data_IF_364157700110
#
_entry.id   IF_364157700110
#
_cell.length_a   1.000
_cell.length_b   1.000
_cell.length_c   1.000
_cell.angle_alpha   90.00
_cell.angle_beta   90.00
_cell.angle_gamma   90.00
#
_symmetry.space_group_name_H-M   'P 1'
#
loop_
_entity.id
_entity.type
_entity.pdbx_description
1 polymer ?
#
# COMPACT_ATOMS: atom_id res chain seq x y z
N UNK A 1 26.48 -6.19 12.55
CA UNK A 1 26.23 -5.15 11.94
C UNK A 1 25.34 -5.42 10.55
N UNK A 2 24.90 -5.65 10.41
CA UNK A 2 24.39 -6.25 9.34
C UNK A 2 23.98 -4.53 8.08
N UNK A 3 25.21 -4.63 6.93
CA UNK A 3 24.92 -3.21 6.10
C UNK A 3 24.18 -3.67 5.11
N UNK A 4 22.90 -2.78 5.17
CA UNK A 4 21.62 -2.99 4.21
C UNK A 4 22.46 -2.03 2.79
N UNK A 5 21.70 -2.80 1.83
CA UNK A 5 22.29 -2.61 0.75
C UNK A 5 21.71 -1.13 0.29
N UNK A 6 22.55 -0.10 -0.48
CA UNK A 6 21.97 1.19 -0.60
C UNK A 6 21.46 1.22 -2.03
N UNK A 7 21.20 0.65 -2.88
CA UNK A 7 21.31 0.44 -3.72
C UNK A 7 19.86 -0.04 -4.68
N UNK A 8 18.75 -0.16 -3.72
CA UNK A 8 16.93 -0.69 -3.92
C UNK A 8 16.53 1.19 -3.20
N UNK A 9 16.21 1.23 -4.70
CA UNK A 9 15.26 2.56 -4.39
C UNK A 9 14.31 2.70 -4.66
N UNK A 10 13.40 3.36 -3.53
CA UNK A 10 11.74 3.29 -3.62
C UNK A 10 11.58 4.77 -3.87
N UNK A 11 9.98 4.58 -3.72
CA UNK A 11 9.70 5.89 -4.04
C UNK A 11 9.47 6.88 -2.02
N UNK A 12 9.73 8.27 -2.83
CA UNK A 12 9.72 9.60 -1.45
C UNK A 12 9.06 9.16 -0.39
N UNK A 13 9.62 9.80 0.40
CA UNK A 13 8.48 8.95 2.30
C UNK A 13 9.35 10.57 2.98
N UNK A 14 8.08 10.36 3.95
CA UNK A 14 8.21 11.33 4.96
C UNK A 14 7.83 10.60 6.24
N UNK A 15 8.49 11.45 7.79
CA UNK A 15 8.59 11.47 8.78
C UNK A 15 8.06 12.43 9.89
N UNK A 16 7.38 12.68 10.23
CA UNK A 16 7.33 14.12 11.02
C UNK A 16 6.76 13.46 12.50
N UNK A 17 6.73 14.42 13.53
CA UNK A 17 6.11 14.32 14.58
C UNK A 17 5.03 15.87 15.10
N UNK A 18 4.54 15.84 15.96
CA UNK A 18 3.60 16.99 16.64
C UNK A 18 4.02 16.68 18.17
N UNK A 19 4.22 17.95 19.02
CA UNK A 19 4.63 17.60 20.67
C UNK A 19 5.97 18.25 20.33
N UNK A 20 5.80 18.35 21.92
CA UNK A 20 7.06 18.88 22.51
C UNK A 20 7.75 18.07 23.87
N UNK A 21 8.94 18.17 23.96
CA UNK A 21 9.98 16.87 24.63
C UNK A 21 11.39 17.60 25.14
N UNK A 22 12.12 17.30 26.03
CA UNK A 22 13.54 17.28 26.20
C UNK A 22 14.08 16.72 25.66
N UNK A 23 14.16 16.98 24.09
CA UNK A 23 15.15 16.64 22.86
C UNK A 23 15.14 17.61 22.06
N UNK A 24 16.69 17.17 21.41
CA UNK A 24 16.97 18.57 20.00
C UNK A 24 16.04 18.10 19.39
N UNK A 25 14.89 18.72 18.52
CA UNK A 25 13.84 18.46 17.76
C UNK A 25 14.54 18.22 15.93
N UNK A 26 15.64 19.28 15.66
CA UNK A 26 16.39 19.14 14.43
C UNK A 26 17.02 17.70 14.37
N UNK A 27 17.98 17.13 15.33
CA UNK A 27 18.37 15.89 15.63
C UNK A 27 17.02 15.01 15.05
N UNK A 28 16.10 15.05 16.23
CA UNK A 28 15.18 13.74 16.01
C UNK A 28 14.74 13.80 14.35
N UNK A 29 14.22 14.74 14.07
CA UNK A 29 13.58 14.33 12.73
C UNK A 29 14.26 14.16 11.52
N UNK A 30 15.86 14.70 11.67
CA UNK A 30 17.02 14.18 10.76
C UNK A 30 17.23 12.31 10.94
N UNK A 31 17.39 12.10 12.19
CA UNK A 31 17.50 10.74 12.67
C UNK A 31 16.36 9.66 11.90
N UNK A 32 15.08 10.39 12.51
CA UNK A 32 13.46 9.84 11.67
C UNK A 32 13.58 9.70 10.13
N UNK A 33 14.14 10.76 9.54
CA UNK A 33 14.84 11.06 7.83
C UNK A 33 15.73 9.76 7.47
N UNK A 34 16.39 9.44 8.66
CA UNK A 34 17.90 8.57 8.01
C UNK A 34 17.51 7.04 8.01
N UNK A 35 16.32 6.95 9.13
CA UNK A 35 15.87 5.56 9.12
C UNK A 35 15.07 5.52 7.57
N UNK A 36 14.63 6.20 6.69
CA UNK A 36 13.96 5.96 5.54
C UNK A 36 14.66 6.82 4.37
N UNK A 37 15.90 7.00 4.37
CA UNK A 37 16.82 7.45 3.61
C UNK A 37 16.66 6.93 2.10
N UNK A 38 16.78 5.39 2.12
CA UNK A 38 16.12 4.51 1.09
C UNK A 38 14.87 4.72 -0.01
N UNK A 39 14.11 5.23 0.99
CA UNK A 39 13.18 5.90 0.06
C UNK A 39 13.73 7.03 -1.24
N UNK A 40 14.12 7.68 -0.82
CA UNK A 40 14.51 9.11 -1.58
C UNK A 40 15.57 9.59 -1.13
N UNK A 41 16.75 8.80 -2.35
CA UNK A 41 18.20 8.85 -1.73
C UNK A 41 18.40 10.50 -2.56
N UNK A 42 17.96 11.45 -3.49
CA UNK A 42 18.01 12.46 -4.12
C UNK A 42 18.36 13.58 -3.59
N UNK A 43 17.44 14.06 -2.41
CA UNK A 43 17.75 14.70 -1.66
C UNK A 43 16.66 14.56 -0.42
N UNK A 44 17.32 15.51 0.55
CA UNK A 44 16.30 15.15 2.14
C UNK A 44 15.96 16.97 2.34
N UNK A 45 15.01 17.33 2.88
CA UNK A 45 14.12 18.65 3.83
C UNK A 45 13.67 18.54 5.15
N UNK A 46 13.77 19.21 5.89
CA UNK A 46 13.22 19.15 7.21
C UNK A 46 12.42 20.86 6.93
N UNK A 47 11.46 20.93 7.90
CA UNK A 47 10.55 22.16 8.61
C UNK A 47 10.48 21.75 10.53
N UNK A 48 10.78 22.66 11.34
CA UNK A 48 11.05 22.85 12.79
C UNK A 48 10.26 23.66 13.16
N UNK A 49 9.48 24.12 14.19
CA UNK A 49 8.95 24.50 15.31
C UNK A 49 8.78 24.26 16.47
N UNK A 50 8.36 24.72 17.36
CA UNK A 50 8.08 24.85 18.58
C UNK A 50 7.06 23.66 18.91
N UNK A 51 6.15 23.10 17.60
CA UNK A 51 4.49 22.35 17.85
C UNK A 51 5.08 20.89 16.93
N UNK A 52 5.80 21.38 15.71
CA UNK A 52 6.05 20.38 14.70
C UNK A 52 7.26 20.26 13.92
N UNK A 53 7.31 19.00 13.77
CA UNK A 53 8.80 18.83 13.14
C UNK A 53 8.48 17.80 11.96
N UNK A 54 8.94 18.30 10.70
CA UNK A 54 8.57 17.54 9.44
C UNK A 54 9.68 17.04 8.92
N UNK A 55 10.20 15.74 8.21
CA UNK A 55 11.13 15.69 7.48
C UNK A 55 10.36 14.48 5.90
N UNK A 56 11.83 15.00 4.98
CA UNK A 56 11.11 14.65 3.71
C UNK A 56 12.44 14.21 3.15
N UNK A 57 12.38 12.68 2.56
CA UNK A 57 13.22 12.06 1.78
C UNK A 57 12.67 11.92 -0.14
N UNK A 58 13.26 12.75 -0.73
CA UNK A 58 13.12 12.69 -2.47
C UNK A 58 13.57 11.87 -3.33
N UNK A 59 12.61 11.10 -4.00
CA UNK A 59 13.12 10.77 -5.42
C UNK A 59 12.45 11.25 -6.01
N UNK A 60 12.96 11.96 -7.45
CA UNK A 60 12.51 13.18 -8.13
C UNK A 60 11.78 12.49 -9.28
N UNK A 61 10.63 12.70 -9.45
CA UNK A 61 9.83 12.13 -10.51
C UNK A 61 8.74 13.44 -11.72
N UNK A 62 9.01 14.52 -10.68
CA UNK A 62 7.75 15.38 -11.03
C UNK A 62 8.95 16.53 -10.83
N UNK A 63 8.92 17.54 -11.66
CA UNK A 63 9.52 18.88 -11.29
C UNK A 63 10.74 18.71 -10.53
N UNK A 64 11.57 18.05 -11.49
CA UNK A 64 12.78 17.58 -10.86
C UNK A 64 13.93 18.99 -10.17
N UNK A 65 13.80 20.57 -10.58
CA UNK A 65 14.43 21.47 -9.46
C UNK A 65 13.82 21.75 -8.72
N UNK A 66 12.44 22.06 -8.77
CA UNK A 66 11.48 23.18 -8.17
C UNK A 66 10.74 22.12 -6.97
N UNK A 67 10.47 21.12 -6.80
CA UNK A 67 9.58 20.37 -6.51
C UNK A 67 10.60 19.45 -4.93
N UNK A 68 11.51 20.81 -4.75
CA UNK A 68 11.90 20.46 -3.26
C UNK A 68 11.10 20.38 -2.23
N UNK A 69 11.17 19.26 -1.05
CA UNK A 69 9.87 19.61 -0.14
C UNK A 69 10.86 19.49 1.29
N UNK A 70 10.17 19.89 2.61
CA UNK A 70 8.85 20.64 2.70
C UNK A 70 8.61 21.63 1.34
N UNK A 71 7.16 22.11 1.39
CA UNK A 71 7.11 22.89 0.57
C UNK A 71 5.92 24.14 0.94
N UNK A 72 6.31 25.32 1.19
CA UNK A 72 5.95 26.57 1.94
C UNK A 72 4.88 27.10 1.09
N UNK A 73 3.42 26.97 1.73
CA UNK A 73 3.10 28.51 0.84
C UNK A 73 3.34 29.65 0.75
N UNK A 74 3.23 30.60 -0.05
CA UNK A 74 3.90 31.45 -0.71
C UNK A 74 3.62 32.81 0.60
N UNK A 75 2.54 32.28 1.43
CA UNK A 75 2.20 33.70 2.44
C UNK A 75 2.90 33.31 3.79
N UNK A 76 3.65 31.94 3.73
CA UNK A 76 4.48 31.49 4.09
C UNK A 76 3.49 30.57 6.04
N UNK A 77 2.36 30.52 5.51
CA UNK A 77 1.08 30.35 6.87
C UNK A 77 1.68 28.67 6.55
N UNK A 78 1.43 28.19 5.50
CA UNK A 78 1.19 26.68 5.64
C UNK A 78 2.53 25.84 4.70
N UNK A 79 2.71 24.63 5.53
CA UNK A 79 4.07 23.75 5.07
C UNK A 79 3.31 22.26 4.86
N UNK A 80 3.61 21.88 3.70
CA UNK A 80 3.56 19.98 3.34
C UNK A 80 4.64 19.66 3.22
N UNK A 81 4.41 18.42 3.64
CA UNK A 81 5.00 17.11 2.85
C UNK A 81 4.22 15.93 2.27
N UNK A 82 4.50 15.62 1.15
CA UNK A 82 4.27 14.72 0.17
C UNK A 82 4.55 13.65 -0.50
N UNK A 83 4.06 12.63 -0.07
CA UNK A 83 4.48 11.16 -1.03
C UNK A 83 3.76 10.76 -1.68
N UNK A 84 4.01 11.00 -3.10
CA UNK A 84 2.98 10.15 -3.82
C UNK A 84 3.20 10.97 -5.24
N UNK A 85 1.65 10.68 -5.88
CA UNK A 85 1.77 11.36 -7.82
C UNK A 85 -0.08 11.35 -7.66
N UNK A 86 0.03 13.30 -8.16
CA UNK A 86 -1.15 13.56 -8.58
C UNK A 86 -1.29 13.49 -9.99
N UNK A 87 -2.12 12.84 -10.17
CA UNK A 87 -2.28 12.77 -12.11
C UNK A 87 -2.95 13.74 -12.53
N UNK A 88 -3.99 14.15 -11.68
CA UNK A 88 -5.29 15.29 -12.67
C UNK A 88 -4.60 16.94 -11.97
N UNK A 89 -3.10 16.72 -11.55
CA UNK A 89 -2.36 17.88 -10.36
C UNK A 89 -2.85 19.26 -11.83
N UNK A 90 -3.01 19.09 -13.23
CA UNK A 90 -2.76 20.00 -14.20
C UNK A 90 -3.95 20.80 -14.65
N UNK A 91 -5.33 20.01 -14.15
CA UNK A 91 -6.24 20.09 -14.12
C UNK A 91 -7.26 21.14 -12.98
N UNK A 92 -6.79 20.73 -11.99
CA UNK A 92 -6.65 21.27 -10.58
C UNK A 92 -6.06 22.63 -10.82
N UNK A 93 -4.86 22.58 -11.32
CA UNK A 93 -3.65 23.39 -11.16
C UNK A 93 -4.66 24.84 -12.09
N UNK A 94 -4.99 24.66 -13.22
CA UNK A 94 -5.47 25.46 -13.94
C UNK A 94 -7.04 25.93 -13.76
N UNK A 95 -7.96 25.13 -12.81
CA UNK A 95 -9.16 25.23 -12.09
C UNK A 95 -8.63 26.40 -10.77
N UNK A 96 -7.61 26.42 -10.21
CA UNK A 96 -6.80 27.36 -9.15
C UNK A 96 -6.62 28.65 -9.43
N UNK A 97 -5.88 28.83 -11.01
CA UNK A 97 -5.04 29.69 -11.14
C UNK A 97 -6.64 30.48 -12.04
N UNK A 98 -7.70 29.80 -12.78
CA UNK A 98 -8.58 30.60 -13.55
C UNK A 98 -9.84 31.20 -12.99
N UNK A 99 -10.06 30.53 -11.71
CA UNK A 99 -11.04 30.69 -10.69
C UNK A 99 -11.10 31.45 -9.47
N UNK A 100 -9.96 31.07 -9.58
CA UNK A 100 -9.39 31.98 -7.63
C UNK A 100 -8.36 32.41 -7.55
N UNK A 101 -8.02 32.53 -8.62
CA UNK A 101 -6.61 33.78 -8.67
C UNK A 101 -5.35 32.87 -7.90
N UNK A 102 -5.18 32.01 -8.17
CA UNK A 102 -3.99 31.27 -7.00
C UNK A 102 -2.50 31.49 -8.10
N UNK A 103 -1.93 31.74 -6.93
CA UNK A 103 -0.06 32.06 -8.25
C UNK A 103 0.55 30.83 -7.32
N UNK A 104 1.65 30.09 -8.29
CA UNK A 104 2.24 28.98 -7.81
C UNK A 104 3.64 29.43 -8.24
N UNK A 105 4.60 28.82 -7.22
CA UNK A 105 6.12 29.46 -7.23
C UNK A 105 6.86 27.79 -8.15
N UNK A 106 6.15 27.19 -7.98
CA UNK A 106 6.49 25.69 -8.55
C UNK A 106 5.92 24.83 -9.28
N UNK A 107 6.15 23.90 -10.46
CA UNK A 107 5.52 22.79 -11.11
C UNK A 107 5.04 21.98 -10.65
N UNK A 108 5.23 21.58 -9.15
CA UNK A 108 4.78 20.56 -8.44
C UNK A 108 2.93 20.34 -8.21
N UNK A 109 3.16 18.87 -8.39
CA UNK A 109 1.68 18.29 -7.96
C UNK A 109 1.59 18.49 -6.30
N UNK A 110 2.80 18.50 -5.49
CA UNK A 110 2.52 19.05 -4.01
C UNK A 110 2.18 20.41 -3.47
N UNK A 111 2.95 21.09 -4.38
CA UNK A 111 1.87 22.63 -4.72
C UNK A 111 0.61 23.02 -4.61
N UNK A 112 0.21 22.25 -5.59
CA UNK A 112 -1.55 21.91 -6.38
C UNK A 112 -2.07 21.29 -4.80
N UNK A 113 -1.84 20.51 -4.38
CA UNK A 113 -2.24 19.97 -3.21
C UNK A 113 -2.30 20.82 -1.70
N UNK A 114 -1.50 21.50 -2.15
CA UNK A 114 -1.61 23.37 -1.25
C UNK A 114 -2.49 24.28 -0.99
N UNK A 115 -2.66 24.71 -2.15
CA UNK A 115 -3.31 25.71 -3.03
C UNK A 115 -4.70 25.48 -2.91
N UNK A 116 -5.11 24.04 -3.20
CA UNK A 116 -6.05 23.00 -3.28
C UNK A 116 -6.57 23.10 -1.69
N UNK A 117 -5.78 22.82 -0.90
CA UNK A 117 -6.01 23.24 0.34
C UNK A 117 -6.40 24.41 1.18
N UNK A 118 -5.93 25.69 0.89
CA UNK A 118 -6.13 26.81 1.03
C UNK A 118 -7.04 27.27 0.92
N UNK A 119 -8.35 26.79 -0.53
CA UNK A 119 -9.02 27.04 -1.32
C UNK A 119 -10.33 26.27 -1.06
N UNK A 120 -10.33 24.76 -0.83
CA UNK A 120 -11.42 23.84 -0.80
C UNK A 120 -11.38 23.38 0.44
N UNK A 121 -10.28 23.53 1.33
CA UNK A 121 -10.27 23.23 2.83
C UNK A 121 -10.04 21.71 2.18
N UNK A 122 -10.65 20.69 3.63
CA UNK A 122 -10.64 19.62 3.67
C UNK A 122 -10.99 18.53 2.10
N UNK A 123 -12.27 19.22 1.62
CA UNK A 123 -12.69 19.23 0.10
C UNK A 123 -11.56 18.61 -0.58
N UNK A 124 -10.48 18.64 -0.68
CA UNK A 124 -8.94 18.97 -1.95
C UNK A 124 -8.90 17.44 -1.93
N UNK A 125 -9.10 16.62 -0.80
CA UNK A 125 -8.71 14.86 -0.72
C UNK A 125 -9.47 14.37 -1.55
N UNK A 126 -10.91 14.66 -1.74
CA UNK A 126 -11.71 14.30 -2.75
C UNK A 126 -11.53 14.43 -3.83
N UNK A 127 -11.24 15.63 -4.37
CA UNK A 127 -10.75 15.97 -5.68
C UNK A 127 -9.41 15.47 -6.13
N UNK A 128 -8.43 14.51 -5.57
CA UNK A 128 -7.16 14.15 -5.92
C UNK A 128 -7.53 13.10 -6.72
N UNK A 129 -6.77 12.68 -7.85
CA UNK A 129 -6.67 11.47 -8.94
C UNK A 129 -4.84 11.18 -8.43
N UNK A 130 -4.85 10.04 -7.70
CA UNK A 130 -3.32 9.77 -7.63
C UNK A 130 -3.57 8.61 -6.32
N UNK A 131 -2.23 8.46 -6.32
CA UNK A 131 -2.05 7.59 -5.20
C UNK A 131 -0.95 8.51 -4.26
N UNK A 132 -1.15 9.04 -3.14
CA UNK A 132 -0.73 9.73 -2.09
C UNK A 132 -0.88 9.75 -0.68
N UNK A 133 -0.27 10.09 0.11
CA UNK A 133 0.01 9.95 1.23
C UNK A 133 0.53 11.44 1.67
N UNK A 134 -0.26 12.28 2.54
CA UNK A 134 0.84 13.63 3.11
C UNK A 134 0.36 14.46 4.36
N UNK A 135 0.49 15.73 4.59
CA UNK A 135 0.63 15.99 5.72
C UNK A 135 0.49 17.92 5.81
N UNK A 136 -0.50 18.46 5.73
CA UNK A 136 -0.12 19.83 5.90
C UNK A 136 -0.10 20.61 7.22
N UNK A 137 0.68 21.53 7.47
CA UNK A 137 0.90 21.86 8.46
C UNK A 137 0.40 23.59 8.70
N UNK A 138 -0.40 24.34 9.22
CA UNK A 138 -1.18 25.25 9.63
C UNK A 138 -0.12 26.32 10.52
N UNK A 139 0.67 27.09 10.30
CA UNK A 139 1.73 27.76 11.37
C UNK A 139 1.04 28.51 12.17
N UNK A 140 -0.18 29.03 11.78
CA UNK A 140 -1.36 30.24 12.40
C UNK A 140 -2.33 29.33 13.27
N UNK A 141 -2.72 28.32 12.96
CA UNK A 141 -3.62 27.74 14.02
C UNK A 141 -2.89 26.78 14.83
N UNK A 142 -2.05 25.94 14.30
CA UNK A 142 -1.17 25.19 14.85
C UNK A 142 -1.72 23.50 14.21
N UNK A 143 -2.30 23.49 13.46
CA UNK A 143 -3.14 22.23 13.21
C UNK A 143 -2.91 21.31 12.03
N UNK A 144 -2.86 20.38 12.05
CA UNK A 144 -2.32 19.24 11.12
C UNK A 144 -3.57 18.67 10.23
N UNK A 145 -3.54 18.75 9.12
CA UNK A 145 -4.12 18.24 8.11
C UNK A 145 -3.53 17.34 6.92
N UNK A 146 -3.89 16.09 7.12
CA UNK A 146 -3.59 14.79 6.40
C UNK A 146 -4.38 13.93 6.08
N UNK A 147 -4.06 13.12 4.49
CA UNK A 147 -4.90 12.85 3.86
C UNK A 147 -3.77 11.10 3.55
N UNK A 148 -4.86 9.89 3.05
CA UNK A 148 -4.42 8.71 2.14
C UNK A 148 -5.49 8.69 1.15
N UNK A 149 -4.93 8.28 -0.06
CA UNK A 149 -5.43 8.09 -1.29
C UNK A 149 -6.06 6.89 -1.18
N UNK A 150 -7.18 6.53 -2.43
CA UNK A 150 -8.34 5.84 -2.01
C UNK A 150 -8.23 4.43 -1.88
N UNK A 151 -7.18 4.23 -2.31
CA UNK A 151 -6.68 2.95 -2.13
C UNK A 151 -5.73 2.20 -1.08
N UNK A 152 -5.48 3.48 -0.28
CA UNK A 152 -3.97 3.15 0.25
C UNK A 152 -2.80 2.53 -0.08
N UNK A 153 -2.29 3.01 -1.62
CA UNK A 153 -1.32 2.73 -2.39
C UNK A 153 -0.19 3.26 -1.93
N UNK A 154 -0.35 4.73 -1.17
CA UNK A 154 1.15 5.15 -0.32
C UNK A 154 0.78 4.79 1.25
N UNK A 155 1.97 4.37 2.12
CA UNK A 155 2.00 4.11 3.43
C UNK A 155 1.88 5.40 3.84
N UNK A 156 1.06 5.40 4.89
CA UNK A 156 0.82 6.57 6.27
C UNK A 156 0.66 5.64 7.56
N UNK A 157 1.76 5.69 8.37
CA UNK A 157 1.63 5.27 9.49
C UNK A 157 1.58 6.73 10.58
N UNK A 158 0.60 5.98 12.08
CA UNK A 158 0.43 7.15 12.85
C UNK A 158 0.34 6.10 14.49
N UNK A 159 1.32 7.48 15.21
CA UNK A 159 1.07 6.83 16.65
C UNK A 159 0.98 7.91 17.49
N UNK A 160 0.18 7.98 18.62
CA UNK A 160 -0.03 9.32 19.90
C UNK A 160 0.56 8.17 21.16
N UNK A 161 1.43 8.53 21.26
CA UNK A 161 2.50 8.02 22.59
C UNK A 161 3.04 9.32 23.37
N UNK A 162 3.02 9.04 24.73
CA UNK A 162 3.38 10.11 25.49
C UNK A 162 3.50 11.56 25.41
N UNK A 163 2.41 11.98 24.73
CA UNK A 163 1.47 13.71 24.45
C UNK A 163 2.63 14.02 23.20
N UNK A 164 2.75 12.93 21.97
CA UNK A 164 3.33 13.37 20.63
C UNK A 164 2.46 12.38 19.88
N UNK A 165 2.45 13.05 18.53
CA UNK A 165 1.55 12.59 17.43
C UNK A 165 2.80 12.23 16.08
N UNK A 166 3.21 10.82 16.14
CA UNK A 166 3.96 10.41 14.96
C UNK A 166 3.53 10.34 13.81
N UNK A 167 3.91 9.98 12.91
CA UNK A 167 3.39 9.84 11.49
C UNK A 167 4.36 9.97 10.51
N UNK A 168 4.50 8.52 9.71
CA UNK A 168 5.59 8.73 8.90
C UNK A 168 4.95 7.68 7.52
N UNK A 169 5.65 7.93 6.72
CA UNK A 169 5.72 6.57 5.32
C UNK A 169 6.26 5.11 5.96
N UNK A 170 6.92 4.91 7.05
CA UNK A 170 7.30 3.90 7.35
C UNK A 170 7.69 3.48 9.04
N UNK A 171 7.33 2.81 9.68
CA UNK A 171 6.66 2.70 11.10
C UNK A 171 8.60 2.61 11.83
N UNK A 172 9.73 2.07 10.84
CA UNK A 172 10.79 2.23 11.54
C UNK A 172 11.93 3.99 11.71
N UNK A 173 10.81 4.86 10.95
CA UNK A 173 11.11 6.34 11.29
C UNK A 173 11.30 6.96 12.65
N UNK A 174 9.62 5.52 13.32
CA UNK A 174 9.61 6.34 15.19
C UNK A 174 10.21 5.60 15.75
N UNK A 175 11.32 5.01 15.36
CA UNK A 175 12.02 4.20 16.46
C UNK A 175 13.49 5.55 16.96
N UNK A 176 13.80 6.37 15.99
CA UNK A 176 14.33 7.88 16.53
C UNK A 176 13.75 8.70 17.42
N UNK A 177 12.34 8.19 17.71
CA UNK A 177 11.97 9.56 18.53
C UNK A 177 11.69 8.89 19.68
N UNK A 178 12.02 9.86 20.79
CA UNK A 178 12.28 9.14 22.33
C UNK A 178 10.69 9.21 23.18
N UNK A 179 9.66 9.64 22.62
CA UNK A 179 8.58 9.40 22.70
C UNK A 179 7.98 7.82 22.53
N UNK A 180 8.83 7.13 21.09
CA UNK A 180 8.05 6.10 21.11
C UNK A 180 8.87 5.17 21.70
N UNK A 181 7.64 4.13 22.02
CA UNK A 181 8.08 2.79 22.93
C UNK A 181 7.32 1.62 22.12
N UNK A 182 8.76 0.67 21.76
CA UNK A 182 8.12 -0.62 21.03
C UNK A 182 7.44 -1.49 21.59
N UNK A 183 6.56 -1.96 21.74
CA UNK A 183 5.58 -3.01 22.20
C UNK A 183 5.23 -4.09 21.49
N UNK A 184 4.94 -5.52 20.88
CA UNK A 184 4.49 -6.08 20.30
C UNK A 184 2.83 -6.63 20.16
N UNK A 185 1.71 -5.66 19.38
CA UNK A 185 1.14 -6.19 19.31
C UNK A 185 0.72 -7.62 19.18
N UNK A 186 -0.21 -8.18 20.33
CA UNK A 186 -0.30 -9.89 20.35
C UNK A 186 -1.60 -10.13 19.72
N UNK A 187 -2.72 -9.71 19.05
CA UNK A 187 -3.84 -9.34 18.33
C UNK A 187 -2.82 -9.65 16.88
N UNK A 188 -2.64 -8.64 16.53
CA UNK A 188 -1.83 -8.41 15.39
C UNK A 188 -0.87 -10.18 15.02
N UNK A 189 -0.47 -10.26 16.15
CA UNK A 189 0.54 -11.40 15.77
C UNK A 189 -0.13 -12.90 15.90
N UNK A 190 -1.23 -12.78 16.30
CA UNK A 190 -2.18 -13.78 16.72
C UNK A 190 -2.66 -13.78 14.50
N UNK A 191 -3.27 -12.64 14.19
CA UNK A 191 -4.19 -12.28 12.64
C UNK A 191 -2.98 -12.47 12.06
N UNK A 192 -1.52 -12.17 12.29
CA UNK A 192 -0.52 -12.59 11.13
C UNK A 192 -0.61 -14.30 11.16
N UNK A 193 0.03 -14.76 12.15
CA UNK A 193 -0.23 -16.76 12.15
C UNK A 193 -1.28 -16.76 11.11
N UNK A 194 -2.49 -16.49 11.36
CA UNK A 194 -3.62 -16.86 10.48
C UNK A 194 -3.52 -16.29 9.26
N UNK A 195 -3.48 -15.09 8.68
CA UNK A 195 -3.51 -14.78 7.39
C UNK A 195 -2.14 -14.60 6.92
N UNK A 196 -1.51 -14.64 7.39
CA UNK A 196 0.15 -14.40 6.58
C UNK A 196 0.71 -12.97 6.71
N UNK A 197 -0.18 -11.83 7.34
CA UNK A 197 0.01 -10.33 7.06
C UNK A 197 -1.21 -9.60 7.87
N UNK A 198 -0.94 -8.74 8.45
CA UNK A 198 -1.97 -8.04 9.83
C UNK A 198 -2.99 -7.39 9.02
N UNK A 199 -3.98 -7.98 9.31
CA UNK A 199 -5.28 -7.38 8.70
C UNK A 199 -5.78 -5.93 9.39
N UNK A 200 -5.47 -5.99 10.73
CA UNK A 200 -5.81 -4.90 11.43
C UNK A 200 -5.48 -3.79 11.06
N UNK A 201 -6.06 -2.56 11.71
CA UNK A 201 -5.74 -1.06 11.45
C UNK A 201 -4.40 -1.02 12.00
N UNK A 202 -4.29 -1.12 13.62
CA UNK A 202 -3.62 -1.56 14.47
C UNK A 202 -2.26 -2.49 14.09
N UNK A 203 -0.98 -2.38 14.27
CA UNK A 203 0.29 -2.85 13.39
C UNK A 203 0.53 -3.70 14.15
N UNK A 204 1.52 -4.46 14.04
CA UNK A 204 2.32 -5.39 14.84
C UNK A 204 3.24 -4.92 16.21
N UNK A 205 3.16 -3.25 16.03
CA UNK A 205 3.41 -2.55 16.66
C UNK A 205 2.27 -1.89 17.89
N UNK A 206 2.31 -2.48 19.08
CA UNK A 206 1.11 -2.02 19.72
C UNK A 206 1.08 -0.33 19.83
N UNK A 207 0.29 0.11 19.75
CA UNK A 207 0.24 1.65 18.91
C UNK A 207 0.09 2.54 18.30
N UNK A 208 0.89 1.73 17.15
CA UNK A 208 1.30 2.18 15.43
C UNK A 208 -0.04 1.97 15.07
N UNK A 209 -0.61 2.60 14.30
CA UNK A 209 -2.06 2.36 13.46
C UNK A 209 -1.37 2.84 11.43
N UNK A 210 -2.12 2.40 10.87
CA UNK A 210 -2.32 2.49 9.41
C UNK A 210 -3.16 3.43 9.50
N UNK A 211 -3.07 4.91 8.34
CA UNK A 211 -4.36 5.51 8.03
C UNK A 211 -4.94 4.72 7.03
N UNK A 212 -6.38 4.47 7.50
CA UNK A 212 -7.26 3.69 6.39
C UNK A 212 -7.43 4.36 5.33
N UNK A 213 -7.22 3.88 3.91
CA UNK A 213 -7.58 3.94 2.56
C UNK A 213 -8.92 5.19 2.65
N UNK A 214 -8.66 5.92 1.78
CA UNK A 214 -9.64 6.92 1.08
C UNK A 214 -10.22 7.58 2.64
N UNK A 215 -9.27 8.08 3.53
CA UNK A 215 -9.65 8.89 4.79
C UNK A 215 -8.20 10.09 5.01
N UNK A 216 -8.88 11.31 5.49
CA UNK A 216 -8.34 12.36 5.79
C UNK A 216 -8.23 12.45 7.42
N UNK A 217 -7.32 13.22 8.11
CA UNK A 217 -7.60 13.61 9.80
C UNK A 217 -7.48 15.16 9.48
N UNK A 218 -7.64 15.63 10.80
CA UNK A 218 -7.56 16.87 11.31
C UNK A 218 -6.84 16.62 12.85
N UNK A 219 -5.70 17.33 13.25
CA UNK A 219 -5.21 17.14 14.26
C UNK A 219 -4.81 18.87 15.02
N UNK A 220 -5.66 18.84 16.16
CA UNK A 220 -5.52 20.37 17.28
C UNK A 220 -4.43 20.72 17.79
N UNK A 221 -3.86 19.93 18.17
CA UNK A 221 -2.66 19.23 18.88
C UNK A 221 -3.52 18.64 20.76
N UNK A 222 -4.74 18.02 20.19
CA UNK A 222 -5.51 17.22 21.16
C UNK A 222 -5.85 16.49 20.91
N UNK A 223 -7.03 16.34 19.81
CA UNK A 223 -7.90 15.66 19.24
C UNK A 223 -7.42 15.17 17.93
N UNK A 224 -7.61 14.09 17.30
CA UNK A 224 -6.63 13.16 16.52
C UNK A 224 -8.70 12.87 15.59
N UNK A 225 -9.09 13.69 14.84
CA UNK A 225 -10.16 13.15 13.79
C UNK A 225 -9.90 13.00 12.53
N UNK A 226 -11.02 11.59 12.60
CA UNK A 226 -10.16 11.49 11.09
C UNK A 226 -12.11 11.06 10.06
N UNK A 227 -11.92 11.15 8.70
CA UNK A 227 -13.15 11.11 7.94
C UNK A 227 -12.74 10.59 6.93
N UNK A 228 -13.77 9.51 6.55
CA UNK A 228 -13.34 8.67 5.52
C UNK A 228 -14.53 9.03 3.88
N UNK A 229 -13.51 9.82 3.21
CA UNK A 229 -13.52 10.56 2.13
C UNK A 229 -13.98 9.69 0.72
N UNK A 230 -13.80 8.26 1.03
CA UNK A 230 -14.52 7.40 -0.04
C UNK A 230 -14.39 6.13 0.97
N UNK A 231 -15.22 5.37 0.26
CA UNK A 231 -15.37 3.93 0.67
C UNK A 231 -16.32 3.07 -0.49
N UNK A 232 -15.23 1.96 -1.70
CA UNK A 232 -15.98 1.52 -2.42
C UNK A 232 -16.90 0.80 -2.75
N UNK A 233 -17.76 1.18 -3.48
CA UNK A 233 -19.15 0.33 -3.54
C UNK A 233 -19.01 -0.28 -5.06
N UNK A 234 -19.82 -1.40 -4.65
CA UNK A 234 -19.98 -2.04 -5.90
C UNK A 234 -21.34 -2.50 -5.98
N UNK A 235 -22.16 -1.59 -7.36
CA UNK A 235 -23.42 -1.85 -7.92
C UNK A 235 -23.72 -2.30 -9.03
N UNK A 236 -23.87 -3.61 -8.85
CA UNK A 236 -24.44 -4.32 -10.28
C UNK A 236 -25.20 -3.41 -11.50
N UNK A 237 -25.04 -3.08 -12.25
CA UNK A 237 -25.28 -2.41 -13.62
C UNK A 237 -25.48 -3.47 -14.56
N UNK A 238 -26.71 -3.14 -15.27
CA UNK A 238 -27.58 -4.04 -16.42
C UNK A 238 -26.66 -3.60 -17.95
N UNK A 239 -25.69 -4.31 -18.43
CA UNK A 239 -24.68 -3.88 -19.29
C UNK A 239 -24.49 -5.00 -19.88
N UNK A 240 -24.73 -5.17 -21.65
CA UNK A 240 -24.18 -6.23 -22.29
C UNK A 240 -22.64 -6.46 -22.27
N UNK A 241 -22.27 -7.59 -22.44
CA UNK A 241 -20.74 -7.99 -22.85
C UNK A 241 -20.03 -7.31 -23.08
N UNK A 242 -20.14 -7.05 -24.53
CA UNK A 242 -19.61 -5.61 -25.42
C UNK A 242 -19.85 -4.37 -24.31
N UNK A 243 -20.58 -4.03 -24.26
CA UNK A 243 -19.83 -2.24 -23.62
C UNK A 243 -19.55 -2.58 -22.28
N UNK A 244 -19.03 -4.04 -21.59
CA UNK A 244 -18.93 -3.60 -20.60
C UNK A 244 -17.17 -3.89 -21.17
N UNK A 245 -16.96 -4.62 -22.12
CA UNK A 245 -15.17 -4.62 -22.49
C UNK A 245 -15.23 -3.61 -23.16
N UNK A 246 -15.61 -2.76 -23.97
CA UNK A 246 -15.44 -1.70 -24.42
C UNK A 246 -15.27 -0.47 -23.03
N UNK A 247 -15.90 -0.24 -22.42
CA UNK A 247 -15.73 0.78 -21.20
C UNK A 247 -14.52 -0.34 -20.24
N UNK A 248 -13.95 -0.88 -20.26
CA UNK A 248 -12.81 -1.57 -19.17
C UNK A 248 -12.10 -1.17 -19.99
N UNK A 249 -11.63 -0.90 -21.58
CA UNK A 249 -10.54 -0.93 -22.48
C UNK A 249 -10.72 0.97 -21.93
N UNK A 250 -11.28 1.57 -22.36
CA UNK A 250 -11.01 2.86 -22.25
C UNK A 250 -11.09 3.73 -20.99
N UNK A 251 -11.39 2.67 -20.04
CA UNK A 251 -10.81 3.06 -18.62
C UNK A 251 -9.16 2.89 -18.25
N UNK A 252 -8.81 1.26 -18.78
CA UNK A 252 -7.56 1.02 -18.68
C UNK A 252 -6.94 2.07 -19.35
N UNK A 253 -7.04 2.37 -20.58
CA UNK A 253 -6.17 3.19 -21.39
C UNK A 253 -6.61 4.75 -20.65
N UNK A 254 -7.46 5.69 -20.23
CA UNK A 254 -7.39 6.66 -19.47
C UNK A 254 -6.50 6.24 -17.93
N UNK A 255 -6.45 5.33 -17.40
CA UNK A 255 -5.59 5.08 -16.26
C UNK A 255 -4.35 5.17 -16.57
N UNK A 256 -4.35 4.52 -17.64
CA UNK A 256 -2.24 4.80 -18.32
C UNK A 256 -1.81 5.74 -18.66
N UNK A 257 -3.03 6.34 -19.50
CA UNK A 257 -2.38 7.92 -20.15
C UNK A 257 -1.97 8.85 -18.82
N UNK A 258 -2.97 8.32 -17.60
CA UNK A 258 -2.67 9.35 -16.54
C UNK A 258 -1.73 8.54 -15.48
N UNK A 259 -0.92 7.67 -15.67
CA UNK A 259 -0.13 7.13 -14.74
C UNK A 259 1.43 6.90 -15.37
N UNK A 260 1.44 7.81 -17.03
CA UNK A 260 2.39 7.86 -17.51
C UNK A 260 3.11 9.69 -17.52
N UNK A 261 1.89 10.43 -16.75
CA UNK A 261 2.19 11.54 -16.37
C UNK A 261 3.95 11.78 -15.38
N UNK A 262 5.12 11.62 -16.10
CA UNK A 262 6.44 12.03 -15.67
C UNK A 262 7.32 12.73 -15.81
N UNK A 263 8.43 13.63 -15.92
CA UNK A 263 8.95 14.06 -16.42
C UNK A 263 10.50 13.11 -16.67
N UNK A 264 9.80 12.04 -15.98
CA UNK A 264 11.39 10.93 -16.26
C UNK A 264 10.65 9.87 -17.24
N UNK A 265 12.18 9.00 -17.53
CA UNK A 265 11.06 7.51 -18.75
C UNK A 265 10.25 6.63 -17.68
N UNK A 266 9.77 6.26 -18.09
CA UNK A 266 8.36 5.26 -17.80
C UNK A 266 8.97 3.74 -18.69
N UNK A 267 8.96 2.97 -17.55
CA UNK A 267 9.15 1.22 -18.01
C UNK A 267 7.96 0.48 -17.41
N UNK A 268 8.03 -0.85 -17.98
CA UNK A 268 6.95 -1.53 -17.29
C UNK A 268 7.53 -2.98 -16.62
N UNK A 269 7.05 -3.61 -15.56
CA UNK A 269 7.17 -4.72 -15.18
C UNK A 269 6.17 -6.11 -16.20
N UNK A 270 6.73 -6.93 -16.56
CA UNK A 270 6.43 -7.60 -17.34
C UNK A 270 6.53 -9.27 -16.96
N UNK A 271 5.68 -9.84 -16.25
CA UNK A 271 6.09 -11.34 -16.30
C UNK A 271 5.24 -12.44 -17.34
N UNK A 272 4.57 -11.70 -17.99
CA UNK A 272 3.78 -12.24 -19.55
C UNK A 272 2.69 -13.26 -19.16
N UNK A 273 2.18 -12.89 -17.86
CA UNK A 273 0.56 -12.90 -17.54
C UNK A 273 -0.14 -11.88 -17.89
N UNK A 274 -1.60 -12.34 -18.37
CA UNK A 274 -2.49 -11.25 -19.13
C UNK A 274 -1.90 -10.01 -18.51
N UNK A 275 -2.09 -9.68 -17.33
CA UNK A 275 -2.78 -8.48 -16.66
C UNK A 275 -1.46 -7.21 -17.39
N UNK A 276 -0.36 -8.03 -16.50
CA UNK A 276 1.16 -7.49 -17.18
C UNK A 276 1.45 -7.30 -18.50
N UNK A 277 0.72 -8.56 -19.59
CA UNK A 277 1.03 -8.04 -20.80
C UNK A 277 0.23 -7.05 -21.31
N UNK A 278 -1.24 -7.00 -20.76
CA UNK A 278 -2.37 -5.94 -21.42
C UNK A 278 -1.75 -4.19 -21.33
N UNK A 279 -1.00 -3.89 -19.81
CA UNK A 279 -0.54 -2.78 -19.45
C UNK A 279 0.65 -2.81 -20.66
N UNK A 280 1.29 -3.34 -20.79
CA UNK A 280 2.78 -3.00 -21.46
C UNK A 280 2.02 -2.73 -22.88
N UNK A 281 1.38 -3.49 -23.16
CA UNK A 281 0.87 -3.56 -24.90
C UNK A 281 0.13 -2.21 -25.19
N UNK A 282 -0.45 -1.83 -23.28
CA UNK A 282 -1.07 -0.29 -23.77
C UNK A 282 0.06 0.70 -23.84
N UNK A 283 0.84 0.97 -22.85
CA UNK A 283 1.70 1.65 -22.57
C UNK A 283 2.85 1.46 -23.85
N UNK A 284 3.35 0.59 -24.55
CA UNK A 284 4.31 0.41 -25.30
C UNK A 284 5.67 1.33 -24.57
N UNK A 285 5.77 0.85 -23.28
CA UNK A 285 7.34 1.32 -23.03
C UNK A 285 8.56 0.65 -23.85
N UNK A 286 9.45 1.89 -24.14
CA UNK A 286 10.52 1.37 -24.79
C UNK A 286 11.68 0.14 -23.70
N UNK A 287 11.31 0.29 -22.98
CA UNK A 287 11.98 -0.98 -21.75
C UNK A 287 10.84 -1.41 -20.78
N UNK A 288 10.89 -2.66 -21.18
CA UNK A 288 10.20 -3.91 -19.75
C UNK A 288 11.34 -4.79 -18.94
N UNK A 289 10.78 -5.03 -18.32
CA UNK A 289 11.68 -5.61 -16.78
C UNK A 289 11.05 -6.74 -16.39
N UNK A 290 11.55 -8.05 -16.41
CA UNK A 290 11.27 -9.63 -16.11
C UNK A 290 12.26 -10.16 -14.84
N UNK A 291 11.36 -10.79 -14.27
CA UNK A 291 12.26 -11.89 -13.36
C UNK A 291 12.05 -13.15 -13.59
N UNK A 292 12.55 -14.45 -13.32
CA UNK A 292 12.81 -15.56 -13.80
C UNK A 292 13.43 -16.43 -12.68
N UNK A 293 13.17 -17.75 -12.05
CA UNK A 293 13.66 -18.60 -11.46
C UNK A 293 14.06 -19.97 -12.56
N UNK A 294 16.38 -20.05 -11.69
CA UNK A 294 16.46 -21.46 -12.30
C UNK A 294 15.99 -22.71 -12.12
N UNK A 295 14.91 -22.71 -11.58
CA UNK A 295 14.38 -23.87 -11.88
C UNK A 295 13.38 -24.41 -12.56
N UNK A 296 13.10 -25.18 -13.30
CA UNK A 296 12.76 -25.16 -14.62
C UNK A 296 11.06 -25.23 -13.88
N UNK A 297 10.14 -24.98 -14.89
CA UNK A 297 8.22 -24.82 -14.35
C UNK A 297 7.80 -23.64 -13.85
N UNK A 298 8.90 -22.68 -13.36
CA UNK A 298 8.62 -21.68 -12.87
C UNK A 298 9.17 -20.33 -14.22
N UNK A 299 9.64 -20.39 -15.24
CA UNK A 299 9.84 -19.65 -15.63
C UNK A 299 9.11 -19.57 -16.72
N UNK A 300 8.39 -18.26 -16.40
CA UNK A 300 7.37 -17.42 -17.49
C UNK A 300 7.75 -16.25 -18.53
N UNK A 301 9.03 -16.06 -18.17
CA UNK A 301 9.72 -15.39 -19.34
C UNK A 301 10.05 -15.65 -20.95
N UNK A 302 9.55 -16.59 -21.32
CA UNK A 302 9.21 -16.91 -22.64
C UNK A 302 8.34 -16.05 -23.26
N UNK A 303 6.72 -15.97 -22.77
CA UNK A 303 5.70 -15.03 -23.11
C UNK A 303 6.28 -13.64 -22.65
N UNK A 304 7.35 -13.47 -21.70
CA UNK A 304 7.69 -11.54 -21.87
C UNK A 304 8.13 -11.43 -23.09
N UNK A 305 9.40 -12.35 -23.31
CA UNK A 305 10.14 -12.16 -24.63
C UNK A 305 9.41 -11.96 -25.90
N UNK A 306 8.33 -13.41 -26.30
CA UNK A 306 7.49 -12.92 -26.92
C UNK A 306 6.57 -12.07 -27.47
N UNK A 307 6.17 -11.54 -26.75
CA UNK A 307 5.51 -9.83 -26.38
C UNK A 307 6.33 -8.74 -26.89
N UNK A 308 7.31 -9.24 -26.22
CA UNK A 308 8.87 -8.00 -26.49
C UNK A 308 8.80 -8.15 -27.49
N UNK A 309 9.31 -9.21 -28.78
CA UNK A 309 9.55 -9.37 -29.95
C UNK A 309 8.67 -8.99 -30.81
N UNK A 310 7.55 -9.11 -30.62
CA UNK A 310 6.37 -8.79 -31.40
C UNK A 310 5.94 -6.93 -31.67
N UNK A 311 6.13 -6.52 -30.66
CA UNK A 311 5.86 -5.26 -29.94
C UNK A 311 7.05 -4.24 -30.13
N UNK A 312 8.40 -4.83 -30.37
CA UNK A 312 9.71 -4.11 -30.49
C UNK A 312 10.26 -3.53 -29.28
N UNK A 313 9.61 -4.13 -27.79
CA UNK A 313 10.57 -3.27 -27.07
C UNK A 313 11.68 -4.42 -26.17
N UNK A 314 12.27 -3.69 -25.23
CA UNK A 314 13.14 -4.04 -24.93
C UNK A 314 13.18 -4.83 -23.77
N UNK A 315 13.65 -5.90 -23.32
CA UNK A 315 13.03 -6.72 -22.22
C UNK A 315 14.44 -6.93 -21.15
N UNK A 316 14.76 -6.51 -20.13
CA UNK A 316 15.50 -6.50 -19.41
C UNK A 316 15.39 -8.18 -18.46
N UNK A 317 16.07 -8.89 -18.28
CA UNK A 317 15.64 -10.72 -17.09
C UNK A 317 16.48 -10.55 -16.01
N UNK A 318 16.09 -10.42 -15.13
CA UNK A 318 17.01 -11.45 -13.93
C UNK A 318 16.75 -12.69 -13.72
N UNK A 319 17.37 -13.66 -13.51
CA UNK A 319 16.94 -15.12 -12.65
C UNK A 319 17.70 -15.05 -11.59
N UNK A 320 16.95 -15.45 -10.73
CA UNK A 320 16.96 -15.76 -9.30
C UNK A 320 17.48 -17.49 -8.63
N UNK A 321 18.58 -17.22 -8.19
CA UNK A 321 19.18 -18.72 -7.69
C UNK A 321 17.96 -18.61 -6.51
N UNK A 322 18.36 -19.85 -6.00
CA UNK A 322 17.83 -20.08 -4.65
C UNK A 322 18.47 -19.62 -3.59
N UNK A 323 19.69 -19.63 -3.98
CA UNK A 323 20.05 -18.79 -2.57
C UNK A 323 20.11 -17.41 -2.47
N UNK A 324 20.48 -16.95 -3.79
CA UNK A 324 19.88 -15.58 -3.56
C UNK A 324 18.65 -15.08 -3.16
N UNK A 325 17.36 -16.40 -3.55
CA UNK A 325 16.40 -15.95 -2.50
C UNK A 325 16.33 -15.79 -1.30
N UNK A 326 16.65 -16.63 -0.40
CA UNK A 326 16.96 -17.15 0.64
C UNK A 326 17.95 -15.66 1.39
N UNK A 327 18.67 -15.33 0.56
CA UNK A 327 19.50 -14.19 1.10
C UNK A 327 18.70 -12.74 1.83
N UNK A 328 17.86 -12.80 0.04
CA UNK A 328 17.07 -11.78 0.26
C UNK A 328 16.41 -11.42 0.96
N UNK A 329 15.65 -12.43 2.09
CA UNK A 329 15.23 -12.37 3.10
C UNK A 329 14.62 -11.65 3.87
N UNK A 330 15.82 -11.22 4.80
CA UNK A 330 16.12 -10.44 6.21
C UNK A 330 15.64 -8.79 5.15
N UNK A 331 16.49 -8.37 4.58
CA UNK A 331 16.41 -7.19 3.63
C UNK A 331 14.73 -6.82 3.33
N UNK A 332 14.42 -7.69 2.23
CA UNK A 332 12.78 -7.61 2.34
C UNK A 332 11.95 -7.18 3.71
N UNK A 333 12.01 -7.84 4.58
CA UNK A 333 11.43 -7.88 5.70
C UNK A 333 11.80 -6.48 6.51
N UNK A 334 13.04 -6.27 6.28
CA UNK A 334 13.50 -4.95 7.38
C UNK A 334 12.25 -3.87 6.37
N UNK A 335 12.46 -3.83 5.10
CA UNK A 335 11.62 -2.79 4.52
C UNK A 335 9.97 -2.69 4.69
N UNK A 336 10.00 -4.00 4.83
CA UNK A 336 8.49 -4.10 5.21
C UNK A 336 7.96 -3.39 6.50
N UNK A 337 8.78 -3.27 7.50
CA UNK A 337 8.37 -3.05 8.97
C UNK A 337 7.51 -4.01 9.58
N UNK A 338 6.91 -4.79 8.85
CA UNK A 338 5.97 -5.83 9.66
C UNK A 338 6.01 -7.18 8.69
N UNK A 339 6.30 -8.32 9.43
CA UNK A 339 6.32 -9.42 8.94
C UNK A 339 5.06 -9.40 7.79
N UNK A 340 5.98 -10.06 6.91
CA UNK A 340 5.34 -10.32 5.92
C UNK A 340 5.60 -11.90 5.00
N UNK A 341 4.53 -12.94 5.31
CA UNK A 341 4.82 -14.37 4.90
C UNK A 341 4.99 -14.61 3.06
N UNK A 342 4.17 -13.07 2.53
CA UNK A 342 4.12 -13.48 1.09
C UNK A 342 5.74 -13.32 0.32
N UNK A 343 5.93 -14.94 -0.41
CA UNK A 343 7.04 -15.07 -0.73
C UNK A 343 7.21 -14.02 -2.24
N UNK A 344 6.42 -14.01 -2.81
CA UNK A 344 6.37 -12.81 -4.05
C UNK A 344 7.28 -11.59 -3.64
N UNK A 345 7.41 -11.08 -2.69
CA UNK A 345 7.64 -10.03 -2.36
C UNK A 345 9.76 -9.87 -2.59
N UNK A 346 10.03 -11.35 -2.61
CA UNK A 346 11.52 -11.67 -3.09
C UNK A 346 11.79 -11.42 -4.40
N UNK A 347 11.00 -11.97 -5.74
CA UNK A 347 11.27 -11.77 -6.57
C UNK A 347 10.50 -10.14 -6.67
N UNK A 348 9.95 -9.58 -6.14
CA UNK A 348 9.55 -8.22 -6.77
C UNK A 348 10.71 -7.28 -6.38
N UNK A 349 11.30 -7.61 -5.14
CA UNK A 349 12.72 -6.75 -5.00
C UNK A 349 13.41 -7.03 -6.15
N UNK A 350 14.16 -7.75 -6.50
CA UNK A 350 15.20 -8.08 -7.31
C UNK A 350 14.56 -7.67 -8.58
N UNK A 351 13.23 -7.28 -9.02
CA UNK A 351 12.67 -6.96 -9.90
C UNK A 351 12.78 -5.10 -9.92
N UNK A 352 12.82 -5.24 -8.96
CA UNK A 352 12.49 -3.44 -8.62
C UNK A 352 14.09 -2.75 -8.84
N UNK A 353 15.01 -3.73 -8.35
CA UNK A 353 16.53 -3.44 -8.35
C UNK A 353 17.10 -3.45 -9.70
N UNK A 354 16.43 -5.05 -10.26
CA UNK A 354 16.64 -4.35 -11.61
C UNK A 354 16.11 -3.31 -12.90
N UNK A 355 14.88 -2.44 -12.16
CA UNK A 355 14.38 -1.39 -13.29
C UNK A 355 15.59 -0.44 -12.62
N UNK A 356 15.18 -0.09 -11.57
CA UNK A 356 16.11 0.95 -10.72
C UNK A 356 17.30 1.40 -11.43
N UNK A 357 17.84 0.40 -12.04
CA UNK A 357 19.11 0.75 -12.75
C UNK A 357 18.83 1.88 -14.39
N UNK A 358 18.33 1.56 -14.94
CA UNK A 358 17.77 2.56 -15.76
C UNK A 358 16.06 3.65 -15.45
N UNK A 359 15.58 2.82 -14.79
CA UNK A 359 14.45 3.78 -14.59
C UNK A 359 13.75 4.29 -13.27
N UNK A 360 13.36 5.53 -12.96
CA UNK A 360 12.65 5.66 -11.67
C UNK A 360 10.94 5.51 -11.38
N UNK A 361 10.03 5.44 -13.08
CA UNK A 361 9.07 4.65 -12.69
C UNK A 361 9.21 3.32 -13.68
N UNK A 362 7.90 2.51 -12.87
CA UNK A 362 7.48 1.54 -13.54
C UNK A 362 5.84 1.17 -13.48
N UNK A 363 5.22 0.79 -14.83
CA UNK A 363 3.88 0.31 -14.91
C UNK A 363 3.61 -1.37 -14.58
N UNK A 364 2.81 -1.44 -13.78
CA UNK A 364 2.36 -2.99 -13.66
C UNK A 364 1.07 -3.43 -13.48
N UNK A 365 0.80 -4.83 -13.62
CA UNK A 365 -0.81 -5.36 -14.00
C UNK A 365 -1.34 -5.10 -12.53
N UNK A 366 -0.34 -4.88 -11.35
CA UNK A 366 -1.05 -5.24 -9.91
C UNK A 366 -2.12 -4.99 -9.91
N UNK A 367 -2.44 -6.04 -8.95
CA UNK A 367 -4.58 -5.46 -8.52
C UNK A 367 -5.60 -5.74 -9.67
N UNK A 368 -5.36 -6.12 -10.85
CA UNK A 368 -6.05 -6.61 -11.56
C UNK A 368 -6.99 -7.74 -10.81
N UNK A 369 -6.56 -8.86 -10.53
CA UNK A 369 -6.98 -9.97 -10.32
C UNK A 369 -8.40 -9.69 -8.90
N UNK A 370 -8.24 -8.31 -8.42
CA UNK A 370 -8.77 -8.46 -7.24
C UNK A 370 -9.80 -7.32 -7.40
N UNK A 371 -9.56 -6.65 -8.50
CA UNK A 371 -10.42 -5.48 -9.26
C UNK A 371 -11.55 -6.41 -10.15
N UNK A 372 -11.06 -7.76 -11.26
CA UNK A 372 -11.87 -8.19 -11.91
C UNK A 372 -12.08 -9.55 -11.97
N UNK A 373 -11.81 -10.11 -10.53
CA UNK A 373 -11.89 -11.58 -10.06
C UNK A 373 -10.88 -12.47 -10.67
N UNK A 374 -10.16 -12.26 -11.00
CA UNK A 374 -8.93 -13.32 -11.73
C UNK A 374 -8.53 -13.98 -10.93
N UNK A 375 -8.61 -14.69 -9.21
CA UNK A 375 -8.35 -15.58 -8.76
C UNK A 375 -8.97 -16.60 -8.55
N UNK A 376 -8.91 -17.91 -8.87
CA UNK A 376 -9.80 -19.41 -9.46
C UNK A 376 -10.51 -19.29 -7.29
N UNK A 377 -10.15 -19.28 -6.32
CA UNK A 377 -10.51 -18.72 -5.59
C UNK A 377 -11.80 -18.20 -5.61
N UNK A 378 -11.93 -17.17 -6.59
CA UNK A 378 -13.27 -16.35 -6.35
C UNK A 378 -14.25 -17.21 -7.20
N UNK A 379 -14.13 -18.07 -7.79
CA UNK A 379 -14.95 -18.85 -8.52
C UNK A 379 -16.01 -19.41 -7.18
N UNK A 380 -17.44 -19.25 -7.45
CA UNK A 380 -18.02 -20.26 -6.59
C UNK A 380 -18.23 -22.20 -6.96
N UNK A 381 -17.76 -22.49 -5.68
CA UNK A 381 -17.81 -24.29 -6.00
C UNK A 381 -19.55 -24.49 -6.37
N UNK A 382 -20.30 -24.33 -7.29
CA UNK A 382 -21.20 -25.30 -7.80
C UNK A 382 -21.99 -26.49 -6.79
N UNK A 383 -20.88 -27.63 -6.46
CA UNK A 383 -21.03 -28.36 -5.52
C UNK A 383 -21.08 -28.19 -4.00
N UNK A 384 -20.64 -27.12 -3.81
CA UNK A 384 -20.54 -26.42 -2.08
C UNK A 384 -22.24 -25.75 -2.35
N UNK A 385 -22.44 -25.13 -3.34
CA UNK A 385 -23.57 -24.52 -3.21
C UNK A 385 -24.62 -25.40 -3.20
N UNK A 386 -24.73 -26.09 -3.76
CA UNK A 386 -25.79 -27.27 -3.79
C UNK A 386 -25.66 -28.12 -3.03
N UNK A 387 -24.28 -28.40 -1.91
CA UNK A 387 -24.57 -28.85 -0.87
C UNK A 387 -24.71 -28.17 -0.01
N UNK A 388 -24.91 -26.53 0.77
CA UNK A 388 -25.24 -25.72 1.59
C UNK A 388 -27.21 -25.89 1.39
N UNK A 389 -27.72 -26.05 0.09
CA UNK A 389 -28.98 -25.51 -0.06
C UNK A 389 -29.19 -26.71 -0.19
N UNK A 390 -28.71 -28.44 -0.01
CA UNK A 390 -29.51 -29.34 0.47
C UNK A 390 -29.21 -29.95 2.26
N UNK A 391 -28.30 -29.38 2.50
CA UNK A 391 -27.89 -30.03 4.18
C UNK A 391 -28.40 -29.41 4.78
N UNK A 392 -28.83 -29.00 6.12
CA UNK A 392 -28.83 -28.22 7.26
C UNK A 392 -27.68 -27.75 7.91
N UNK A 393 -27.56 -26.67 7.91
CA UNK A 393 -26.50 -25.69 8.89
C UNK A 393 -25.77 -26.68 9.80
N UNK A 394 -26.76 -26.78 10.70
CA UNK A 394 -26.51 -28.19 11.93
C UNK A 394 -25.41 -29.02 11.70
N UNK A 395 -25.80 -29.21 10.57
CA UNK A 395 -25.12 -31.22 9.98
C UNK A 395 -24.27 -30.78 9.32
N UNK A 396 -24.16 -29.64 8.33
CA UNK A 396 -22.71 -29.19 7.95
C UNK A 396 -21.77 -28.83 8.84
N UNK A 397 -22.06 -28.06 10.17
CA UNK A 397 -21.34 -28.06 11.35
C UNK A 397 -20.67 -29.01 11.96
N UNK A 398 -21.42 -29.81 12.34
CA UNK A 398 -21.34 -30.96 12.90
C UNK A 398 -20.40 -32.01 12.21
N UNK A 399 -20.52 -31.65 10.59
CA UNK A 399 -19.45 -32.56 9.71
C UNK A 399 -18.65 -31.68 9.55
N UNK A 400 -18.03 -30.73 9.48
CA UNK A 400 -16.81 -29.85 9.09
C UNK A 400 -16.36 -30.24 10.77
N UNK A 401 -16.69 -29.81 11.90
CA UNK A 401 -15.84 -30.45 12.94
C UNK A 401 -15.49 -31.84 13.15
N UNK A 402 -16.37 -32.92 12.91
CA UNK A 402 -16.00 -34.41 12.17
C UNK A 402 -14.34 -34.17 11.88
N UNK A 403 -14.78 -34.14 10.79
CA UNK A 403 -13.84 -33.59 9.60
C UNK A 403 -12.14 -32.84 9.66
N UNK A 404 -12.24 -31.75 11.03
CA UNK A 404 -10.97 -31.58 11.37
C UNK A 404 -10.35 -31.77 11.79
N UNK A 405 -10.82 -33.16 12.88
CA UNK A 405 -9.91 -34.16 13.56
C UNK A 405 -9.66 -35.56 12.86
N UNK A 406 -9.69 -35.81 11.88
CA UNK A 406 -9.47 -36.63 10.80
C UNK A 406 -8.02 -36.47 10.25
N UNK A 407 -7.06 -37.40 9.99
CA UNK A 407 -6.08 -37.37 9.06
C UNK A 407 -6.72 -37.22 7.48
N UNK A 408 -5.72 -36.36 7.04
CA UNK A 408 -5.89 -35.56 6.02
C UNK A 408 -6.47 -36.42 4.82
N UNK A 409 -7.99 -36.92 3.84
CA UNK A 409 -8.23 -37.72 3.38
C UNK A 409 -9.03 -36.76 2.10
N UNK A 410 -9.20 -37.19 0.80
CA UNK A 410 -10.02 -36.68 -0.12
C UNK A 410 -11.46 -36.58 0.09
N UNK A 411 -11.50 -35.25 0.39
CA UNK A 411 -13.21 -34.72 -0.07
C UNK A 411 -13.52 -34.54 1.39
N UNK A 412 -12.21 -34.75 2.61
CA UNK A 412 -12.64 -33.99 4.06
C UNK A 412 -12.32 -32.45 3.80
N UNK A 413 -11.74 -31.83 3.26
CA UNK A 413 -11.37 -30.36 2.96
C UNK A 413 -12.54 -29.86 2.17
N UNK A 414 -13.27 -30.73 1.44
CA UNK A 414 -14.85 -30.23 1.02
C UNK A 414 -15.85 -29.94 1.86
N UNK A 415 -15.86 -30.80 3.17
CA UNK A 415 -16.59 -30.67 4.51
C UNK A 415 -16.35 -29.53 5.11
N UNK A 416 -14.87 -28.97 5.66
CA UNK A 416 -14.55 -28.34 6.49
C UNK A 416 -14.74 -26.85 5.82
N UNK A 417 -14.25 -26.58 4.55
CA UNK A 417 -14.95 -25.30 3.59
C UNK A 417 -16.35 -25.62 3.69
N UNK A 418 -17.25 -26.46 3.34
CA UNK A 418 -18.84 -26.15 3.76
C UNK A 418 -19.48 -26.33 4.62
N UNK A 419 -19.07 -26.27 6.05
CA UNK A 419 -19.83 -26.30 7.55
C UNK A 419 -20.02 -25.37 7.87
N UNK A 420 -19.53 -23.72 7.09
CA UNK A 420 -20.37 -22.70 7.39
C UNK A 420 -21.37 -21.80 6.64
N UNK A 421 -21.06 -20.95 6.62
CA UNK A 421 -21.74 -19.98 5.74
C UNK A 421 -20.79 -19.56 4.57
N UNK A 422 -20.78 -18.65 3.45
CA UNK A 422 -19.51 -18.07 2.78
C UNK A 422 -18.79 -17.53 3.40
N UNK A 423 -19.50 -16.42 3.87
CA UNK A 423 -19.29 -15.10 4.48
C UNK A 423 -18.61 -15.49 5.87
N UNK A 424 -18.55 -16.48 6.56
CA UNK A 424 -18.12 -17.32 7.70
C UNK A 424 -16.81 -18.24 6.90
N UNK A 425 -16.56 -18.47 5.83
CA UNK A 425 -15.81 -19.80 5.44
C UNK A 425 -14.65 -18.57 4.56
N UNK A 426 -15.31 -17.58 3.78
CA UNK A 426 -14.03 -16.82 3.03
C UNK A 426 -13.28 -16.18 4.17
N UNK A 427 -12.07 -16.81 3.74
CA UNK A 427 -10.78 -15.83 4.84
C UNK A 427 -9.65 -15.78 3.84
N UNK A 428 -9.65 -15.50 2.45
CA UNK A 428 -8.82 -14.96 1.42
C UNK A 428 -8.34 -16.13 1.14
N UNK A 429 -7.24 -15.91 0.23
CA UNK A 429 -6.03 -17.00 -0.03
C UNK A 429 -4.49 -17.35 0.66
N UNK A 430 -4.79 -16.33 1.99
CA UNK A 430 -3.65 -15.95 2.51
C UNK A 430 -4.12 -17.20 4.12
N UNK A 431 -4.83 -17.53 4.07
CA UNK A 431 -5.25 -18.25 5.23
C UNK A 431 -4.44 -19.55 5.83
N UNK A 432 -3.75 -19.66 6.51
CA UNK A 432 -2.64 -20.66 6.93
C UNK A 432 -3.32 -21.58 8.15
N UNK A 433 -3.72 -20.92 9.40
CA UNK A 433 -3.82 -21.96 10.26
C UNK A 433 -5.57 -21.66 11.23
N UNK A 434 -5.80 -22.08 11.81
CA UNK A 434 -7.31 -21.70 12.48
C UNK A 434 -7.06 -21.13 13.51
N UNK A 435 -7.75 -20.93 14.36
CA UNK A 435 -7.51 -20.23 15.89
C UNK A 435 -7.23 -20.43 16.76
N UNK A 436 -7.01 -22.17 17.12
CA UNK A 436 -6.67 -23.05 17.89
C UNK A 436 -5.60 -23.86 17.71
N UNK A 437 -5.28 -23.77 16.58
CA UNK A 437 -3.57 -24.19 15.33
C UNK A 437 -2.50 -22.62 16.51
N UNK A 438 -3.20 -21.24 15.99
CA UNK A 438 -2.02 -20.59 15.83
C UNK A 438 -2.20 -20.21 17.90
N UNK A 439 -3.30 -20.70 18.37
CA UNK A 439 -2.93 -20.71 19.91
C UNK A 439 -1.92 -21.61 20.43
N UNK A 440 -2.05 -22.89 19.78
CA UNK A 440 -0.79 -23.83 20.12
C UNK A 440 0.61 -23.62 19.99
N UNK A 441 0.43 -22.64 18.62
CA UNK A 441 2.11 -22.54 17.98
C UNK A 441 2.50 -20.54 19.22
N UNK A 442 1.44 -20.24 19.88
CA UNK A 442 1.76 -18.81 20.67
C UNK A 442 1.95 -19.48 21.80
N UNK A 443 3.20 -18.46 22.71
CA UNK A 443 3.85 -19.14 23.83
C UNK A 443 2.99 -18.58 24.73
N UNK A 444 2.75 -18.82 25.80
CA UNK A 444 1.21 -17.89 26.65
C UNK A 444 1.69 -16.30 26.80
N UNK A 445 2.90 -15.90 26.81
CA UNK A 445 3.08 -14.14 27.06
C UNK A 445 2.46 -13.71 26.25
N UNK A 446 2.28 -14.47 24.49
CA UNK A 446 1.46 -13.72 23.43
C UNK A 446 0.19 -14.22 23.04
N UNK A 447 -0.32 -14.89 23.77
CA UNK A 447 -1.75 -15.73 23.93
C UNK A 447 -2.86 -14.14 23.15
N UNK A 448 -3.43 -14.05 22.35
CA UNK A 448 -4.70 -13.29 22.35
C UNK A 448 -6.01 -14.05 22.61
N UNK A 449 -6.99 -13.20 22.71
CA UNK A 449 -8.51 -13.54 22.86
C UNK A 449 -8.94 -13.31 21.34
N UNK A 450 -8.40 -12.64 20.55
CA UNK A 450 -8.74 -12.02 19.35
C UNK A 450 -9.09 -13.61 18.09
N UNK A 451 -10.19 -13.59 17.54
CA UNK A 451 -10.24 -14.67 16.66
C UNK A 451 -10.41 -13.96 15.43
N UNK A 452 -10.27 -15.02 14.27
CA UNK A 452 -9.93 -14.27 12.81
C UNK A 452 -11.82 -13.57 12.44
N UNK A 453 -12.91 -14.38 12.93
CA UNK A 453 -13.93 -14.36 12.92
C UNK A 453 -14.65 -12.86 12.93
N UNK A 454 -13.26 -11.86 13.90
CA UNK A 454 -13.57 -10.49 14.45
C UNK A 454 -13.50 -9.95 13.05
N UNK A 455 -12.26 -9.97 12.25
CA UNK A 455 -11.82 -9.31 10.90
C UNK A 455 -13.01 -9.71 9.98
N UNK A 456 -13.24 -10.85 9.62
CA UNK A 456 -14.06 -11.51 8.57
C UNK A 456 -15.32 -10.54 8.43
N UNK A 457 -15.82 -10.77 9.97
CA UNK A 457 -17.28 -10.22 9.78
C UNK A 457 -17.21 -8.50 9.34
N UNK A 458 -16.28 -7.77 9.56
CA UNK A 458 -16.08 -6.33 9.25
C UNK A 458 -16.07 -6.46 7.68
N UNK A 459 -14.94 -7.63 7.07
CA UNK A 459 -15.01 -7.23 5.30
C UNK A 459 -16.79 -7.87 4.69
N UNK A 460 -17.12 -9.13 5.44
CA UNK A 460 -18.47 -9.30 4.57
C UNK A 460 -19.44 -8.31 4.61
N UNK A 461 -19.82 -7.18 5.73
CA UNK A 461 -20.65 -5.82 5.66
C UNK A 461 -20.57 -5.40 4.47
N UNK A 462 -18.85 -5.25 3.93
CA UNK A 462 -19.11 -4.19 2.77
C UNK A 462 -19.08 -5.13 1.67
N UNK A 463 -19.97 -5.84 1.63
CA UNK A 463 -20.43 -6.86 0.57
C UNK A 463 -21.89 -7.05 0.32
N UNK A 464 -22.70 -6.57 1.55
CA UNK A 464 -24.14 -6.84 1.61
C UNK A 464 -24.53 -5.40 0.92
#
# INVERSE_FOLDING_TARGET
>A
MYQFRKDVQFMCGFAGYYGAGDFNREEVIDQMGERIAHRGPDSKGSFVDDYVALGFRRLSIIDLEGGSQPIHSADGKHVIIFNGEIYNYQEIRKELIEKHGCQFQTNSDTEVILQGYKTYGEKIASMLRGMFAFVIYDKETHNLFGARDYFGIKPFYYAQMNGSLLFGSEIKSFLAHPHFHKEVNKDALKMYLIFQYTPLLETMFKGVFKLEPGTYFTYDGKELKKTKYFDPTYAKKDRSFDETVKLIGETIQDSVDYHQIADVEVGSFLSGGVDSSYIASTVKPMKTYSVGFEVGGFDETTFSKDLCDILHMSNAKKEISSDEFFDALPEVQYHSDEPHANLSAVPLYYLSQLAAKDVKVVLSGEGADEMFGGYETYIPSKSGDMYRKIVPASIRKKLGDWAKHQPDKRGLNFLKRNATSVEDSYIGQAFIMDNEEADEVLAPAYKSKMRYQDVTKQIGRAHV
#
